data_IF_944507152396
#
_entry.id   IF_944507152396
#
_cell.length_a   1.000
_cell.length_b   1.000
_cell.length_c   1.000
_cell.angle_alpha   90.00
_cell.angle_beta   90.00
_cell.angle_gamma   90.00
#
_symmetry.space_group_name_H-M   'P 1'
#
loop_
_entity.id
_entity.type
_entity.pdbx_description
1 polymer ?
#
# COMPACT_ATOMS: atom_id res chain seq x y z
N UNK A 1 12.69 -12.42 19.09
CA UNK A 1 13.03 -11.31 19.32
C UNK A 1 13.70 -11.03 20.92
N UNK A 2 14.75 -10.92 21.22
CA UNK A 2 15.67 -10.35 22.45
C UNK A 2 16.84 -9.59 22.32
N UNK A 3 16.52 -8.14 22.71
CA UNK A 3 17.62 -6.99 22.81
C UNK A 3 17.18 -6.42 23.59
N UNK A 4 18.63 -5.61 24.26
CA UNK A 4 18.50 -5.06 25.55
C UNK A 4 18.30 -3.60 25.01
N UNK A 5 17.74 -2.98 25.96
CA UNK A 5 17.24 -1.01 25.70
C UNK A 5 18.75 -0.58 25.17
N UNK A 6 19.86 -0.90 25.59
CA UNK A 6 21.02 -0.19 24.57
C UNK A 6 21.19 -0.41 22.98
N UNK A 7 20.40 -1.82 22.67
CA UNK A 7 20.77 -2.27 21.29
C UNK A 7 19.62 -1.60 20.51
N UNK A 8 18.10 -1.77 20.88
CA UNK A 8 16.91 -0.86 20.64
C UNK A 8 17.59 0.35 20.58
N UNK A 9 17.43 1.18 21.69
CA UNK A 9 17.94 2.52 21.39
C UNK A 9 19.04 3.31 20.40
N UNK A 10 19.83 2.05 19.88
CA UNK A 10 21.26 2.20 18.72
C UNK A 10 20.58 1.90 17.29
N UNK A 11 19.67 1.13 17.52
CA UNK A 11 18.70 1.02 16.14
C UNK A 11 17.72 2.24 15.69
N UNK A 12 17.04 2.25 16.63
CA UNK A 12 15.81 3.61 16.79
C UNK A 12 16.68 5.34 16.66
N UNK A 13 17.64 5.39 17.49
CA UNK A 13 18.06 6.83 17.83
C UNK A 13 17.43 6.78 18.83
N UNK A 14 18.13 7.58 20.24
CA UNK A 14 17.34 7.87 21.53
C UNK A 14 18.40 7.93 22.30
N UNK A 15 18.09 9.02 23.87
CA UNK A 15 18.88 8.90 24.55
C UNK A 15 17.62 8.09 25.71
N UNK A 16 18.69 6.95 26.32
CA UNK A 16 18.02 6.40 27.50
C UNK A 16 18.17 6.93 28.71
N UNK A 17 16.67 6.48 29.54
CA UNK A 17 16.28 7.28 31.16
C UNK A 17 15.75 5.45 31.94
N UNK A 18 16.89 5.31 32.19
CA UNK A 18 16.39 3.92 33.17
C UNK A 18 17.61 2.95 33.00
N UNK A 19 17.04 1.33 32.93
CA UNK A 19 18.42 0.64 32.34
C UNK A 19 18.53 -0.12 31.14
N UNK A 20 19.77 0.15 30.92
CA UNK A 20 19.96 0.25 29.52
C UNK A 20 20.02 -1.77 28.95
N UNK A 21 20.79 -2.26 30.22
CA UNK A 21 20.99 -3.92 30.21
C UNK A 21 19.48 -4.36 30.19
N UNK A 22 18.14 -3.97 30.46
CA UNK A 22 17.03 -4.63 30.39
C UNK A 22 16.43 -4.91 29.25
N UNK A 23 16.58 -6.71 29.21
CA UNK A 23 16.04 -7.13 28.18
C UNK A 23 14.69 -7.05 27.68
N UNK A 24 14.57 -6.76 26.39
CA UNK A 24 13.24 -6.68 25.90
C UNK A 24 12.69 -7.82 25.04
N UNK A 25 11.62 -8.74 25.13
CA UNK A 25 11.19 -9.80 23.97
C UNK A 25 10.33 -9.64 23.59
N UNK A 26 9.18 -8.35 23.42
CA UNK A 26 7.99 -8.60 22.98
C UNK A 26 7.78 -7.10 22.76
N UNK A 27 6.98 -6.79 21.51
CA UNK A 27 6.36 -5.07 21.34
C UNK A 27 4.66 -4.92 21.40
N UNK A 28 4.48 -4.28 21.85
CA UNK A 28 2.95 -4.16 22.09
C UNK A 28 2.53 -2.83 22.30
N UNK A 29 1.15 -2.45 22.56
CA UNK A 29 -0.15 -1.26 21.78
C UNK A 29 0.70 -1.31 23.79
N UNK A 30 0.53 -0.10 24.28
CA UNK A 30 0.62 0.43 25.51
C UNK A 30 -0.63 0.31 26.26
N UNK A 31 -1.66 -0.35 26.07
CA UNK A 31 -2.74 -0.75 26.67
C UNK A 31 -2.51 -2.27 27.02
N UNK A 32 -2.14 -3.04 26.22
CA UNK A 32 -1.89 -4.77 26.22
C UNK A 32 -0.53 -4.99 26.46
N UNK A 33 0.57 -4.10 26.92
CA UNK A 33 1.74 -4.53 26.90
C UNK A 33 2.16 -5.18 28.57
N UNK A 34 2.78 -6.40 28.29
CA UNK A 34 3.34 -6.70 29.65
C UNK A 34 4.98 -7.00 29.65
N UNK A 35 5.05 -7.08 31.08
CA UNK A 35 6.28 -7.43 31.56
C UNK A 35 7.62 -8.17 30.47
N UNK A 36 8.34 -7.46 30.00
CA UNK A 36 9.52 -7.69 28.78
C UNK A 36 9.18 -7.16 27.53
N UNK A 37 7.85 -6.22 27.48
CA UNK A 37 7.13 -5.77 26.39
C UNK A 37 8.13 -4.04 26.19
N UNK A 38 8.01 -3.34 25.04
CA UNK A 38 8.50 -2.51 24.54
C UNK A 38 7.09 -1.87 23.90
N UNK A 39 6.74 -0.50 24.14
CA UNK A 39 5.96 0.31 23.86
C UNK A 39 6.33 1.79 23.58
N UNK A 40 5.39 2.30 22.93
CA UNK A 40 5.42 3.71 22.24
C UNK A 40 4.25 4.89 22.34
N UNK A 41 4.65 5.85 22.97
CA UNK A 41 3.37 7.13 23.28
C UNK A 41 3.44 8.19 21.90
N UNK A 42 1.88 7.75 20.96
CA UNK A 42 1.80 8.62 20.15
C UNK A 42 1.68 10.07 20.28
N UNK A 43 1.41 10.62 21.41
CA UNK A 43 1.31 12.10 21.99
C UNK A 43 1.02 12.64 23.27
N UNK A 44 1.06 13.59 23.26
CA UNK A 44 0.70 13.71 25.56
C UNK A 44 -0.33 13.10 25.59
N UNK A 45 -1.68 13.18 25.04
CA UNK A 45 -2.55 12.25 25.88
C UNK A 45 -2.51 10.99 26.30
N UNK A 46 -1.23 10.14 26.07
CA UNK A 46 -1.28 8.99 26.47
C UNK A 46 -0.03 8.76 27.44
N UNK A 47 0.59 9.90 27.86
CA UNK A 47 1.47 10.26 28.75
C UNK A 47 1.08 9.56 30.24
N UNK A 48 -0.43 9.50 30.53
CA UNK A 48 -1.55 8.97 31.46
C UNK A 48 -1.21 7.62 31.59
N UNK A 49 -1.34 6.83 30.35
CA UNK A 49 -1.24 5.26 30.14
C UNK A 49 0.01 5.03 30.44
N UNK A 50 1.02 5.69 30.37
CA UNK A 50 2.61 5.42 30.90
C UNK A 50 2.70 4.88 32.27
N UNK A 51 2.14 5.53 33.18
CA UNK A 51 2.06 5.17 34.85
C UNK A 51 1.31 4.09 35.09
N UNK A 52 0.27 3.25 33.89
CA UNK A 52 -0.92 2.17 34.06
C UNK A 52 -0.05 1.22 33.38
N UNK A 53 0.47 1.09 32.71
CA UNK A 53 0.98 0.07 31.30
C UNK A 53 1.92 -0.80 32.42
N UNK A 54 1.83 -2.09 31.95
CA UNK A 54 2.39 -3.04 32.50
C UNK A 54 3.88 -3.44 31.53
N UNK A 55 4.28 -2.37 30.59
CA UNK A 55 5.32 -2.52 29.51
C UNK A 55 7.03 -2.15 30.10
N UNK A 56 7.74 -2.74 30.61
CA UNK A 56 8.86 -2.91 30.64
C UNK A 56 9.54 -1.54 30.56
N UNK A 57 9.21 -0.90 28.94
CA UNK A 57 10.04 0.34 28.41
C UNK A 57 8.97 0.87 27.70
N UNK A 58 9.60 1.76 27.27
CA UNK A 58 8.75 3.22 26.56
C UNK A 58 9.35 3.97 25.74
N UNK A 59 9.18 4.23 24.48
CA UNK A 59 9.51 5.10 23.67
C UNK A 59 9.10 6.17 23.60
N UNK A 60 9.43 7.32 23.85
CA UNK A 60 8.88 8.81 24.40
C UNK A 60 9.67 9.98 23.44
N UNK A 61 9.06 11.13 23.66
CA UNK A 61 9.43 12.59 22.94
C UNK A 61 9.97 12.88 24.49
N UNK A 62 9.35 12.85 25.40
CA UNK A 62 10.71 13.51 26.83
C UNK A 62 10.44 12.41 27.66
N UNK A 63 11.30 12.92 28.98
CA UNK A 63 11.20 11.93 30.12
C UNK A 63 9.85 12.20 30.73
N UNK A 64 9.55 10.99 31.35
CA UNK A 64 7.94 10.82 32.27
C UNK A 64 8.55 10.66 33.50
N UNK A 65 8.61 11.71 34.33
CA UNK A 65 8.71 11.28 35.81
C UNK A 65 7.49 10.34 36.51
N UNK A 66 7.98 9.53 37.83
CA UNK A 66 7.65 9.03 38.23
C UNK A 66 6.85 7.60 37.40
N UNK A 67 7.19 7.10 36.35
CA UNK A 67 7.02 6.12 35.52
C UNK A 67 7.40 4.96 36.06
N UNK A 68 8.19 4.86 36.90
CA UNK A 68 9.30 3.78 37.17
C UNK A 68 9.38 2.76 35.56
N UNK A 69 9.40 3.51 34.67
CA UNK A 69 9.83 2.75 33.51
C UNK A 69 10.79 3.36 32.71
N UNK A 70 12.02 1.85 31.86
CA UNK A 70 12.52 2.37 31.12
C UNK A 70 12.27 3.46 29.79
N UNK A 71 13.16 4.58 29.56
CA UNK A 71 12.34 5.14 28.67
C UNK A 71 13.79 5.63 27.92
N UNK A 72 13.36 5.19 25.91
CA UNK A 72 14.15 5.62 25.50
C UNK A 72 13.40 6.86 24.79
N UNK A 73 14.26 7.98 24.84
CA UNK A 73 13.58 9.60 24.17
C UNK A 73 14.32 9.69 23.04
N UNK A 74 13.05 10.34 22.08
CA UNK A 74 13.37 9.98 20.78
C UNK A 74 12.30 11.57 20.30
N UNK A 75 13.24 12.29 19.02
CA UNK A 75 12.41 13.54 18.85
C UNK A 75 10.79 13.05 18.47
N UNK A 76 10.64 11.81 17.54
CA UNK A 76 9.38 11.47 17.18
C UNK A 76 9.26 9.91 17.35
N UNK A 77 8.47 9.57 18.40
CA UNK A 77 8.33 8.24 19.00
C UNK A 77 8.00 7.23 17.91
N UNK A 78 7.15 7.79 16.92
CA UNK A 78 6.40 6.91 16.32
C UNK A 78 6.74 6.70 14.76
N UNK A 79 7.51 7.13 14.66
CA UNK A 79 8.94 7.24 13.53
C UNK A 79 9.88 6.49 14.04
N UNK A 80 10.36 6.54 15.19
CA UNK A 80 11.34 5.43 16.26
C UNK A 80 10.82 4.11 16.43
N UNK A 81 9.22 3.91 16.30
CA UNK A 81 8.66 2.84 16.69
C UNK A 81 8.65 2.13 15.39
N UNK A 82 8.46 2.60 14.05
CA UNK A 82 8.23 2.09 13.11
C UNK A 82 9.41 1.87 12.40
N UNK A 83 10.77 1.86 12.64
CA UNK A 83 11.85 1.13 12.39
C UNK A 83 12.26 -0.09 13.32
N UNK A 84 11.71 -0.11 14.76
CA UNK A 84 11.65 -1.35 15.43
C UNK A 84 10.74 -2.29 14.84
N UNK A 85 9.34 -1.94 14.18
CA UNK A 85 8.05 -2.76 13.96
C UNK A 85 9.35 -3.68 12.72
N UNK A 86 9.72 -2.77 11.98
CA UNK A 86 10.37 -3.14 10.70
C UNK A 86 11.23 -4.48 11.28
N UNK A 87 12.19 -4.21 12.28
CA UNK A 87 13.05 -5.54 13.02
C UNK A 87 12.59 -6.71 13.06
N UNK A 88 11.26 -6.18 13.50
CA UNK A 88 10.50 -7.78 13.80
C UNK A 88 9.97 -8.18 13.05
N UNK A 89 9.57 -7.25 11.77
CA UNK A 89 8.76 -7.45 10.85
C UNK A 89 9.57 -8.35 9.49
N UNK A 90 10.76 -7.80 9.74
CA UNK A 90 11.87 -8.65 8.63
C UNK A 90 12.72 -10.24 9.45
N UNK A 91 12.64 -10.05 10.69
CA UNK A 91 12.73 -11.56 11.50
C UNK A 91 11.88 -12.42 11.33
N UNK A 92 10.22 -12.05 11.85
CA UNK A 92 9.69 -13.18 11.47
C UNK A 92 9.44 -13.49 10.00
N UNK A 93 9.65 -12.83 8.88
CA UNK A 93 9.49 -13.39 7.73
C UNK A 93 10.39 -13.67 6.57
N UNK A 94 11.41 -14.08 7.50
CA UNK A 94 12.37 -14.46 7.08
C UNK A 94 12.46 -15.93 6.33
N UNK A 95 12.47 -15.83 4.95
CA UNK A 95 12.04 -17.51 4.33
C UNK A 95 13.52 -18.26 3.98
N UNK A 96 13.22 -19.28 4.24
CA UNK A 96 14.61 -20.21 3.51
C UNK A 96 14.95 -19.27 2.07
N UNK A 97 16.29 -19.05 2.22
CA UNK A 97 16.80 -18.30 0.88
C UNK A 97 17.55 -19.96 -0.59
N UNK A 98 16.24 -20.26 -0.49
CA UNK A 98 16.22 -21.64 -1.40
C UNK A 98 14.89 -22.15 -2.54
N UNK A 99 15.15 -22.65 -3.21
CA UNK A 99 13.94 -23.11 -4.41
C UNK A 99 13.65 -24.20 -3.77
N UNK A 100 11.85 -24.28 -3.55
CA UNK A 100 11.41 -25.74 -3.42
C UNK A 100 11.38 -26.29 -4.46
N UNK A 101 11.70 -27.76 -4.26
CA UNK A 101 11.80 -29.03 -5.54
C UNK A 101 10.47 -28.70 -6.10
N UNK A 102 8.86 -28.38 -5.57
CA UNK A 102 8.17 -28.06 -6.47
C UNK A 102 7.78 -26.84 -7.45
N UNK A 103 8.52 -26.10 -7.51
CA UNK A 103 8.92 -24.85 -8.54
C UNK A 103 9.20 -25.27 -9.83
N UNK A 104 8.42 -24.89 -10.72
CA UNK A 104 8.67 -25.30 -12.40
C UNK A 104 9.22 -23.70 -13.06
N UNK A 105 10.32 -24.09 -12.91
CA UNK A 105 11.30 -22.51 -13.68
C UNK A 105 11.67 -22.75 -14.48
N UNK A 106 11.66 -21.99 -15.70
CA UNK A 106 11.97 -22.57 -17.12
C UNK A 106 13.96 -22.07 -17.45
N UNK A 107 14.06 -22.83 -17.93
CA UNK A 107 15.95 -22.71 -18.02
C UNK A 107 16.07 -21.64 -19.20
N UNK A 108 15.45 -21.22 -19.98
CA UNK A 108 15.50 -19.65 -20.47
C UNK A 108 15.38 -18.84 -19.80
N UNK A 109 15.41 -18.65 -18.12
CA UNK A 109 14.84 -17.73 -17.46
C UNK A 109 15.97 -17.27 -16.47
N UNK A 110 16.12 -16.15 -15.95
CA UNK A 110 17.32 -15.60 -15.09
C UNK A 110 17.39 -15.43 -13.83
N UNK A 111 17.87 -16.01 -13.21
CA UNK A 111 17.42 -15.76 -11.78
C UNK A 111 18.33 -15.20 -10.77
N UNK A 112 18.55 -14.23 -10.35
CA UNK A 112 19.08 -13.73 -9.42
C UNK A 112 20.08 -14.56 -7.86
N UNK A 113 20.28 -13.90 -7.29
CA UNK A 113 21.12 -14.78 -6.21
C UNK A 113 20.59 -14.17 -4.87
N UNK A 114 20.59 -15.28 -3.99
CA UNK A 114 19.83 -15.17 -2.52
C UNK A 114 18.54 -15.09 -2.31
N UNK A 115 17.75 -15.83 -3.24
CA UNK A 115 15.88 -15.98 -3.70
C UNK A 115 15.66 -16.79 -2.37
N UNK A 116 14.22 -16.19 -2.53
CA UNK A 116 13.40 -17.75 -1.36
C UNK A 116 12.48 -17.95 -2.94
N UNK A 117 12.45 -19.07 -3.28
CA UNK A 117 11.13 -19.86 -4.24
C UNK A 117 9.93 -20.32 -3.68
N UNK A 118 9.11 -20.45 -3.46
CA UNK A 118 7.95 -21.16 -2.64
C UNK A 118 7.40 -22.14 -3.25
N UNK A 119 6.60 -23.32 -2.85
CA UNK A 119 6.27 -24.56 -3.48
C UNK A 119 5.12 -23.77 -4.32
N UNK A 120 5.19 -24.62 -5.87
CA UNK A 120 4.21 -24.67 -6.84
C UNK A 120 4.01 -23.11 -7.37
N UNK A 121 5.24 -22.57 -7.26
CA UNK A 121 5.58 -21.38 -8.23
C UNK A 121 5.85 -21.66 -9.69
N UNK A 122 5.72 -20.68 -10.10
CA UNK A 122 5.92 -21.04 -11.73
C UNK A 122 6.63 -19.69 -12.35
N UNK A 123 7.54 -19.88 -13.31
CA UNK A 123 8.59 -18.90 -13.94
C UNK A 123 8.90 -19.18 -15.52
N UNK A 124 7.69 -18.45 -16.12
CA UNK A 124 8.15 -19.26 -17.57
C UNK A 124 9.24 -18.06 -18.23
N UNK A 125 9.25 -18.59 -19.31
CA UNK A 125 10.76 -18.41 -20.22
C UNK A 125 11.36 -16.72 -20.54
N UNK A 126 12.48 -16.64 -20.37
CA UNK A 126 12.93 -15.26 -20.84
C UNK A 126 12.85 -13.98 -19.85
N UNK A 127 12.38 -14.57 -18.14
CA UNK A 127 11.57 -13.98 -17.27
C UNK A 127 13.30 -13.70 -16.57
N UNK A 128 13.29 -12.39 -16.17
CA UNK A 128 14.38 -12.04 -14.81
C UNK A 128 14.13 -11.99 -13.71
N UNK A 129 14.35 -12.49 -12.78
CA UNK A 129 14.44 -11.82 -11.55
C UNK A 129 15.41 -11.91 -10.55
N UNK A 130 15.61 -10.41 -10.12
CA UNK A 130 16.25 -9.86 -9.11
C UNK A 130 16.90 -10.47 -8.14
N UNK A 131 18.01 -10.09 -7.78
CA UNK A 131 18.88 -10.56 -6.69
C UNK A 131 17.58 -10.21 -5.16
N UNK A 132 17.98 -10.93 -3.86
CA UNK A 132 17.15 -11.23 -2.96
C UNK A 132 15.18 -11.01 -2.68
N UNK A 133 14.70 -11.54 -4.27
CA UNK A 133 13.64 -11.68 -4.24
C UNK A 133 13.19 -12.83 -3.67
N UNK A 134 11.97 -12.43 -2.90
CA UNK A 134 10.60 -13.52 -2.26
C UNK A 134 10.33 -13.90 -2.87
N UNK A 135 9.43 -14.85 -3.77
CA UNK A 135 8.03 -15.58 -4.10
C UNK A 135 7.97 -16.17 -3.19
N UNK A 136 6.36 -16.28 -2.85
CA UNK A 136 5.22 -17.23 -1.77
C UNK A 136 4.99 -17.99 -2.64
N UNK A 137 4.01 -19.07 -1.95
CA UNK A 137 3.73 -20.47 -2.79
C UNK A 137 2.46 -19.92 -3.91
N UNK A 138 2.61 -20.97 -4.60
CA UNK A 138 1.85 -20.79 -6.05
C UNK A 138 1.47 -19.18 -6.96
N UNK A 139 2.42 -19.13 -7.02
CA UNK A 139 2.87 -18.11 -7.94
C UNK A 139 2.94 -18.23 -9.27
N UNK A 140 2.21 -17.06 -9.96
CA UNK A 140 2.53 -17.61 -11.53
C UNK A 140 3.63 -16.53 -12.10
N UNK A 141 4.52 -16.34 -12.87
CA UNK A 141 4.70 -15.51 -13.64
C UNK A 141 5.36 -15.72 -15.06
N UNK A 142 4.71 -15.33 -15.65
CA UNK A 142 4.39 -15.18 -17.27
C UNK A 142 5.68 -15.07 -17.64
N UNK A 143 6.26 -15.30 -19.27
CA UNK A 143 7.02 -15.17 -20.02
C UNK A 143 7.57 -13.63 -20.26
N UNK A 144 8.55 -13.28 -20.44
CA UNK A 144 9.96 -11.91 -20.29
C UNK A 144 9.16 -10.97 -19.57
N UNK A 145 8.80 -11.63 -18.17
CA UNK A 145 8.90 -10.82 -17.32
C UNK A 145 10.28 -9.47 -16.56
N UNK A 146 9.83 -9.04 -15.91
CA UNK A 146 11.27 -8.53 -15.30
C UNK A 146 10.45 -8.09 -13.56
N UNK A 147 11.37 -8.68 -12.83
CA UNK A 147 11.24 -8.76 -11.17
C UNK A 147 12.30 -8.16 -10.94
N UNK A 148 12.06 -6.08 -9.96
CA UNK A 148 13.75 -5.97 -9.68
C UNK A 148 13.96 -6.72 -8.05
N UNK A 149 15.50 -6.36 -7.62
CA UNK A 149 15.31 -6.61 -6.28
C UNK A 149 15.24 -6.26 -5.43
N UNK A 150 15.14 -6.90 -4.02
CA UNK A 150 14.63 -6.95 -2.83
C UNK A 150 12.91 -6.79 -3.00
N UNK A 151 12.23 -7.17 -3.93
CA UNK A 151 10.49 -7.68 -4.37
C UNK A 151 10.61 -9.09 -3.22
N UNK A 152 8.85 -8.64 -2.76
CA UNK A 152 8.27 -9.85 -1.79
C UNK A 152 6.98 -10.13 -2.42
N UNK A 153 6.50 -11.06 -3.02
CA UNK A 153 5.69 -11.50 -4.13
C UNK A 153 4.56 -12.58 -3.13
N UNK A 154 3.71 -12.06 -2.77
CA UNK A 154 2.74 -13.23 -1.65
C UNK A 154 2.29 -13.85 -2.50
N UNK A 155 1.69 -14.83 -2.00
CA UNK A 155 0.74 -16.27 -2.36
C UNK A 155 0.10 -15.88 -3.15
N UNK A 156 -0.54 -16.88 -4.01
CA UNK A 156 -1.73 -16.45 -5.18
C UNK A 156 -1.60 -15.84 -6.18
N UNK A 157 -0.28 -14.67 -6.66
CA UNK A 157 -0.25 -13.87 -7.17
C UNK A 157 -0.13 -14.05 -8.99
N UNK A 158 -0.76 -13.53 -9.69
CA UNK A 158 -0.53 -13.94 -11.07
C UNK A 158 0.02 -13.02 -11.72
N UNK A 159 1.20 -12.74 -12.48
CA UNK A 159 2.01 -11.42 -13.15
C UNK A 159 1.70 -12.61 -14.32
N UNK A 160 0.75 -11.37 -15.79
CA UNK A 160 1.05 -12.18 -17.14
C UNK A 160 2.14 -11.80 -17.44
N UNK A 161 2.64 -12.12 -18.81
CA UNK A 161 3.72 -11.91 -19.63
C UNK A 161 3.93 -10.58 -19.52
N UNK A 162 5.56 -10.25 -20.09
CA UNK A 162 6.01 -8.58 -20.51
C UNK A 162 5.81 -7.70 -19.65
N UNK A 163 5.17 -7.99 -17.98
CA UNK A 163 5.19 -7.27 -17.09
C UNK A 163 6.70 -6.78 -16.74
N UNK A 164 6.91 -5.45 -16.24
CA UNK A 164 7.92 -5.18 -15.61
C UNK A 164 7.25 -4.75 -14.24
N UNK A 165 8.22 -5.10 -13.26
CA UNK A 165 8.46 -4.49 -11.77
C UNK A 165 9.64 -4.18 -11.46
N UNK A 166 9.43 -3.05 -10.37
CA UNK A 166 10.66 -1.70 -9.89
C UNK A 166 11.17 -3.15 -9.10
N UNK A 167 12.68 -2.29 -8.35
CA UNK A 167 12.94 -2.92 -7.03
C UNK A 167 11.93 -2.90 -6.00
N UNK A 168 11.83 -3.48 -4.48
CA UNK A 168 11.55 -3.64 -3.49
C UNK A 168 10.19 -3.02 -3.54
N UNK A 169 9.41 -3.84 -4.48
CA UNK A 169 8.20 -4.10 -4.93
C UNK A 169 7.71 -4.86 -3.62
N UNK A 170 6.39 -4.88 -2.97
CA UNK A 170 5.25 -5.08 -2.52
C UNK A 170 4.42 -5.94 -3.22
N UNK A 171 3.93 -7.49 -3.07
CA UNK A 171 2.34 -7.45 -4.09
C UNK A 171 1.89 -8.57 -3.21
N UNK A 172 0.77 -8.27 -2.37
CA UNK A 172 -0.21 -8.96 -1.77
C UNK A 172 -0.94 -10.07 -2.17
N UNK A 173 -1.28 -10.82 -1.42
CA UNK A 173 -2.17 -12.02 -2.00
C UNK A 173 -3.10 -12.13 -3.00
N UNK A 174 -3.18 -12.43 -3.70
CA UNK A 174 -4.07 -12.71 -4.97
C UNK A 174 -4.54 -11.69 -5.87
N UNK A 175 -3.26 -10.60 -5.52
CA UNK A 175 -3.36 -9.93 -6.81
C UNK A 175 -3.20 -10.26 -8.21
N UNK A 176 -3.79 -9.87 -9.38
CA UNK A 176 -3.48 -9.73 -10.26
C UNK A 176 -2.94 -9.09 -11.42
N UNK A 177 -1.91 -9.18 -12.29
CA UNK A 177 -1.28 -8.25 -12.87
C UNK A 177 -1.27 -8.32 -14.59
N UNK A 178 -2.05 -7.97 -15.46
CA UNK A 178 -1.31 -8.33 -16.59
C UNK A 178 -2.67 -8.66 -17.36
N UNK A 179 -3.89 -8.71 -16.69
CA UNK A 179 -5.43 -9.61 -17.49
C UNK A 179 -5.43 -8.30 -18.70
N UNK A 180 -5.93 -8.92 -19.50
CA UNK A 180 -6.31 -8.12 -20.41
C UNK A 180 -7.29 -7.07 -20.19
N UNK A 181 -7.33 -5.58 -20.47
CA UNK A 181 -8.45 -4.88 -20.38
C UNK A 181 -9.70 -5.02 -20.86
N UNK A 182 -10.86 -4.55 -20.19
CA UNK A 182 -11.87 -4.98 -20.63
C UNK A 182 -12.62 -3.90 -21.75
N UNK A 183 -12.10 -4.13 -23.27
CA UNK A 183 -12.06 -3.96 -24.15
C UNK A 183 -13.33 -4.59 -25.55
N UNK A 184 -14.55 -3.89 -25.77
CA UNK A 184 -15.19 -4.91 -26.40
C UNK A 184 -16.21 -3.68 -27.49
N UNK A 185 -16.29 -3.88 -29.10
CA UNK A 185 -16.89 -2.97 -29.97
C UNK A 185 -17.72 -3.63 -30.26
N UNK A 186 -19.12 -3.03 -30.21
CA UNK A 186 -20.18 -3.48 -30.84
C UNK A 186 -19.81 -3.29 -32.22
N UNK A 187 -20.55 -4.84 -33.06
CA UNK A 187 -20.49 -4.55 -34.36
C UNK A 187 -21.61 -5.85 -34.70
N UNK A 188 -22.58 -5.09 -35.42
CA UNK A 188 -23.74 -5.48 -36.19
C UNK A 188 -24.12 -6.09 -34.73
N UNK A 189 -24.78 -5.70 -33.69
CA UNK A 189 -25.18 -5.87 -32.62
C UNK A 189 -24.71 -6.86 -31.72
N UNK A 190 -23.40 -7.57 -32.02
CA UNK A 190 -22.51 -8.57 -31.28
C UNK A 190 -21.37 -7.62 -30.97
N UNK A 191 -20.63 -8.00 -29.49
CA UNK A 191 -19.63 -7.43 -29.12
C UNK A 191 -18.58 -8.34 -29.26
N UNK A 192 -17.45 -7.39 -29.53
CA UNK A 192 -16.64 -8.05 -30.72
C UNK A 192 -14.79 -7.82 -29.53
N UNK A 193 -14.40 -8.96 -28.97
CA UNK A 193 -13.11 -8.04 -28.29
C UNK A 193 -12.47 -7.45 -28.96
N UNK A 194 -11.92 -6.39 -28.10
CA UNK A 194 -10.46 -5.62 -28.98
C UNK A 194 -9.54 -6.03 -28.22
N UNK A 195 -8.59 -6.89 -28.91
CA UNK A 195 -7.32 -7.66 -28.03
C UNK A 195 -6.21 -6.28 -27.37
N UNK A 196 -5.60 -7.14 -26.22
CA UNK A 196 -4.81 -5.99 -25.47
C UNK A 196 -3.36 -6.48 -25.69
N UNK A 197 -2.62 -5.59 -26.30
CA UNK A 197 -1.39 -6.03 -26.74
C UNK A 197 -0.01 -5.25 -26.37
N UNK A 198 -0.55 -3.94 -25.10
CA UNK A 198 0.70 -3.42 -24.57
C UNK A 198 0.79 -4.47 -23.41
N UNK A 199 1.54 -3.61 -22.73
CA UNK A 199 1.99 -4.35 -21.05
C UNK A 199 2.16 -3.21 -20.29
N UNK A 200 2.58 -3.71 -18.80
CA UNK A 200 2.15 -3.07 -17.81
C UNK A 200 3.57 -2.72 -17.39
N UNK A 201 3.97 -1.45 -16.73
CA UNK A 201 5.22 -1.18 -15.96
C UNK A 201 5.38 -0.51 -14.78
N UNK A 202 5.58 -1.17 -13.52
CA UNK A 202 5.42 -0.43 -12.17
C UNK A 202 6.74 -0.51 -11.62
N UNK A 203 7.01 0.79 -11.32
CA UNK A 203 8.46 1.67 -10.97
C UNK A 203 8.53 0.59 -9.20
N UNK A 204 10.26 1.54 -8.51
CA UNK A 204 10.38 1.25 -7.61
C UNK A 204 9.74 1.38 -6.41
N UNK A 205 9.87 0.83 -5.21
CA UNK A 205 8.74 0.94 -4.06
C UNK A 205 7.58 0.91 -3.86
N UNK A 206 6.93 0.04 -4.80
CA UNK A 206 5.43 -0.01 -5.48
C UNK A 206 4.60 -0.76 -3.98
N UNK A 207 3.42 -0.47 -3.51
CA UNK A 207 3.06 -1.61 -2.71
C UNK A 207 1.61 -1.93 -3.58
N UNK A 208 1.09 -2.97 -3.66
CA UNK A 208 -0.04 -3.56 -4.21
C UNK A 208 -0.37 -4.57 -3.50
N UNK A 209 -2.25 -4.00 -2.68
CA UNK A 209 -2.61 -4.83 -2.12
C UNK A 209 -3.09 -5.98 -2.53
N UNK A 210 -3.61 -6.50 -1.51
CA UNK A 210 -4.53 -8.25 -2.00
C UNK A 210 -5.95 -7.69 -2.83
N UNK A 211 -5.32 -9.03 -3.43
CA UNK A 211 -6.69 -8.90 -5.02
C UNK A 211 -6.87 -7.65 -5.46
N UNK A 212 -5.92 -6.86 -5.61
CA UNK A 212 -5.91 -5.35 -6.46
C UNK A 212 -5.60 -6.40 -8.11
N UNK A 213 -6.59 -6.10 -8.99
CA UNK A 213 -6.10 -6.18 -10.50
C UNK A 213 -5.87 -5.29 -10.86
N UNK A 214 -4.67 -5.09 -11.77
CA UNK A 214 -4.43 -3.93 -12.67
C UNK A 214 -3.78 -4.85 -14.41
N UNK A 215 -5.05 -3.93 -14.95
CA UNK A 215 -5.05 -4.38 -16.85
C UNK A 215 -3.84 -4.07 -17.52
N UNK A 216 -3.29 -4.54 -18.45
CA UNK A 216 -2.66 -4.32 -19.43
C UNK A 216 -2.82 -3.04 -20.48
N UNK A 217 -2.48 -2.66 -21.15
CA UNK A 217 -2.77 -1.66 -22.14
C UNK A 217 -3.52 -2.39 -23.24
N UNK A 218 -4.09 -1.43 -24.51
CA UNK A 218 -4.76 -2.22 -25.29
C UNK A 218 -3.67 -1.83 -26.42
N UNK A 219 -3.19 -0.69 -25.98
CA UNK A 219 -1.35 -0.68 -26.95
C UNK A 219 -0.64 0.55 -25.89
N UNK A 220 0.70 0.59 -26.41
CA UNK A 220 1.68 0.70 -25.46
C UNK A 220 1.33 0.40 -23.76
N UNK A 221 1.50 0.73 -22.71
CA UNK A 221 1.98 0.26 -21.01
C UNK A 221 0.61 1.30 -20.32
N UNK A 222 0.02 0.14 -18.82
CA UNK A 222 -0.32 0.85 -17.98
C UNK A 222 0.98 1.19 -17.01
N UNK A 223 0.74 2.62 -16.27
CA UNK A 223 2.03 2.78 -15.70
C UNK A 223 1.97 2.63 -14.63
N UNK A 224 2.36 2.44 -13.77
CA UNK A 224 2.69 2.82 -12.18
C UNK A 224 3.84 3.36 -11.79
N UNK A 225 3.90 4.52 -11.08
CA UNK A 225 5.45 4.83 -11.06
C UNK A 225 6.39 4.53 -9.47
N UNK A 226 6.71 4.47 -9.32
CA UNK A 226 7.73 4.38 -7.91
C UNK A 226 6.96 5.25 -6.99
N UNK A 227 6.83 4.74 -5.59
CA UNK A 227 6.03 4.97 -4.74
C UNK A 227 4.97 4.67 -4.38
N UNK A 228 4.14 4.27 -5.30
CA UNK A 228 2.64 4.20 -4.96
C UNK A 228 2.18 3.12 -3.81
N UNK A 229 0.95 3.84 -3.50
CA UNK A 229 0.51 2.65 -2.69
C UNK A 229 -0.82 2.58 -2.99
N UNK A 230 -0.81 0.65 -3.46
CA UNK A 230 -2.96 0.53 -3.94
C UNK A 230 -2.73 -0.03 -2.54
N UNK A 231 -4.01 0.36 -2.13
CA UNK A 231 -4.25 -0.82 -0.96
C UNK A 231 -5.76 -2.06 -1.49
N UNK A 232 -6.09 -2.55 -0.88
CA UNK A 232 -6.88 -3.88 -1.07
C UNK A 232 -8.18 -3.79 -1.75
N UNK A 233 -8.43 -4.53 -2.80
CA UNK A 233 -9.55 -4.96 -3.78
C UNK A 233 -9.60 -3.20 -4.55
N UNK A 234 -8.58 -2.64 -5.12
CA UNK A 234 -8.88 -2.20 -6.11
C UNK A 234 -8.54 -2.13 -7.34
N UNK A 235 -9.02 -1.48 -8.10
CA UNK A 235 -8.97 -2.01 -10.14
C UNK A 235 -8.32 -0.51 -10.47
N UNK A 236 -7.22 -1.47 -11.20
CA UNK A 236 -6.84 -0.29 -12.04
C UNK A 236 -7.17 -0.84 -13.56
N UNK A 237 -7.83 0.08 -14.55
CA UNK A 237 -7.91 -0.63 -15.95
C UNK A 237 -6.93 -0.05 -16.95
N UNK A 238 -7.45 -0.87 -18.58
CA UNK A 238 -5.84 -0.68 -19.36
C UNK A 238 -5.81 0.95 -19.42
N UNK A 239 -4.45 1.06 -19.74
CA UNK A 239 -4.11 2.38 -20.03
C UNK A 239 -4.00 3.44 -19.06
N UNK A 240 -4.29 2.94 -17.88
CA UNK A 240 -3.78 4.27 -16.90
C UNK A 240 -2.55 4.47 -16.74
N UNK A 241 -1.90 5.07 -15.91
CA UNK A 241 -0.69 6.10 -15.60
C UNK A 241 -1.11 6.93 -13.80
N UNK A 242 -0.71 6.27 -12.96
CA UNK A 242 -0.62 6.71 -11.77
C UNK A 242 1.15 7.02 -11.31
N UNK A 243 1.04 8.73 -10.77
CA UNK A 243 2.25 8.86 -10.84
C UNK A 243 2.79 8.93 -9.59
N UNK A 244 4.31 9.13 -9.27
CA UNK A 244 4.95 9.32 -7.99
C UNK A 244 4.19 9.35 -6.98
N UNK A 245 4.73 8.54 -5.86
CA UNK A 245 3.60 8.68 -4.33
C UNK A 245 2.69 8.83 -4.03
N UNK A 246 1.65 8.49 -5.14
CA UNK A 246 0.24 8.62 -5.21
C UNK A 246 -0.35 7.39 -4.36
N UNK A 247 -0.95 7.78 -3.68
CA UNK A 247 -1.72 6.53 -3.15
C UNK A 247 -3.13 6.54 -2.89
N UNK A 248 -3.87 5.10 -3.64
CA UNK A 248 -4.93 4.67 -3.72
C UNK A 248 -5.28 3.71 -2.68
N UNK A 249 -6.61 4.06 -1.82
CA UNK A 249 -7.23 3.84 -0.86
C UNK A 249 -7.92 2.41 -1.08
N UNK A 250 -8.45 1.55 -0.34
CA UNK A 250 -9.37 0.25 -0.81
C UNK A 250 -10.45 0.27 -1.56
N UNK A 251 -10.60 -0.06 -2.46
CA UNK A 251 -12.02 -0.23 -3.53
C UNK A 251 -11.56 1.08 -4.42
N UNK A 252 -10.99 1.40 -4.54
CA UNK A 252 -10.59 2.71 -5.71
C UNK A 252 -10.98 1.62 -6.53
N UNK A 253 -11.49 2.66 -8.01
CA UNK A 253 -11.97 1.79 -9.45
C UNK A 253 -11.50 3.27 -10.53
N UNK A 254 -10.59 2.69 -11.08
CA UNK A 254 -9.63 3.59 -12.23
C UNK A 254 -10.48 2.64 -13.56
N UNK A 255 -11.21 3.46 -14.20
CA UNK A 255 -11.94 3.46 -15.52
C UNK A 255 -10.46 3.72 -16.53
N UNK A 256 -10.77 3.06 -17.71
CA UNK A 256 -9.78 3.21 -19.13
C UNK A 256 -9.08 4.51 -19.29
N UNK A 257 -8.11 4.12 -19.25
CA UNK A 257 -7.57 5.69 -19.63
C UNK A 257 -7.09 6.75 -18.67
N UNK A 258 -7.63 6.41 -17.82
CA UNK A 258 -7.66 7.37 -16.13
C UNK A 258 -5.80 7.85 -16.01
N UNK A 259 -5.56 9.19 -15.93
CA UNK A 259 -4.40 9.46 -15.05
C UNK A 259 -4.43 10.21 -13.81
N UNK A 260 -3.41 9.66 -13.14
CA UNK A 260 -3.32 10.31 -11.52
C UNK A 260 -1.97 10.91 -11.96
N UNK A 261 -1.89 11.64 -11.15
CA UNK A 261 -0.70 13.03 -10.51
C UNK A 261 -0.07 12.39 -9.55
N UNK A 262 1.06 13.11 -9.31
CA UNK A 262 2.08 13.07 -8.32
C UNK A 262 1.35 13.36 -6.79
N UNK A 263 2.00 12.48 -5.92
CA UNK A 263 1.00 13.34 -4.58
C UNK A 263 -0.52 13.19 -4.30
N UNK A 264 -0.91 12.00 -5.25
CA UNK A 264 -2.58 12.43 -5.47
C UNK A 264 -3.17 11.26 -4.07
N UNK A 265 -3.66 11.66 -3.25
CA UNK A 265 -4.97 10.83 -2.19
C UNK A 265 -5.65 10.58 -2.51
N UNK A 266 -6.44 9.58 -3.31
CA UNK A 266 -7.51 8.53 -3.59
C UNK A 266 -8.09 8.18 -2.29
N UNK A 267 -9.07 8.41 -1.81
CA UNK A 267 -9.39 8.01 -0.67
C UNK A 267 -10.26 6.56 -0.68
N UNK A 268 -10.85 5.52 0.40
CA UNK A 268 -11.74 4.44 -0.11
C UNK A 268 -12.79 4.82 -0.89
N UNK A 269 -13.66 3.82 -1.84
CA UNK A 269 -14.52 3.54 -2.71
C UNK A 269 -14.62 4.50 -3.55
N UNK A 270 -13.67 5.22 -4.83
CA UNK A 270 -13.81 6.44 -5.36
C UNK A 270 -13.81 5.94 -6.67
N UNK A 271 -14.66 6.23 -7.32
CA UNK A 271 -14.86 5.35 -8.90
C UNK A 271 -14.52 6.78 -9.96
N UNK A 272 -13.70 6.26 -10.76
CA UNK A 272 -13.08 7.79 -11.52
C UNK A 272 -13.27 6.98 -13.08
N UNK A 273 -14.43 8.03 -13.87
CA UNK A 273 -14.63 7.89 -15.12
C UNK A 273 -13.73 7.55 -16.33
N UNK A 274 -13.92 7.21 -17.26
CA UNK A 274 -12.45 6.86 -18.40
C UNK A 274 -12.20 8.03 -18.75
N UNK A 275 -10.25 8.17 -19.23
CA UNK A 275 -9.68 9.58 -19.48
C UNK A 275 -9.70 10.61 -18.39
N UNK A 276 -10.21 11.11 -17.24
CA UNK A 276 -10.27 11.81 -16.48
C UNK A 276 -8.53 11.92 -16.11
N UNK A 277 -8.40 13.12 -15.75
CA UNK A 277 -6.26 13.34 -15.33
C UNK A 277 -6.80 13.88 -13.80
N UNK A 278 -6.62 13.60 -13.15
CA UNK A 278 -6.13 14.11 -11.71
C UNK A 278 -5.17 14.50 -11.39
N UNK A 279 -4.77 16.12 -11.47
CA UNK A 279 -3.31 16.34 -11.50
C UNK A 279 -2.80 16.48 -9.74
N UNK A 280 -1.59 16.73 -10.14
CA UNK A 280 -0.87 16.77 -8.63
C UNK A 280 -1.19 16.87 -7.60
N UNK A 281 -0.72 16.50 -6.18
CA UNK A 281 -1.29 17.03 -5.26
C UNK A 281 -2.27 17.22 -4.75
N UNK A 282 -3.81 16.56 -5.60
CA UNK A 282 -5.17 16.72 -5.15
C UNK A 282 -5.35 15.62 -4.48
N UNK A 283 -7.06 15.20 -3.61
CA UNK A 283 -7.41 15.09 -2.87
C UNK A 283 -8.47 14.19 -2.93
N UNK A 284 -8.86 12.96 -3.22
CA UNK A 284 -10.55 12.35 -3.80
C UNK A 284 -10.91 11.96 -2.10
N UNK A 285 -11.96 12.81 -1.81
CA UNK A 285 -12.51 11.85 -0.50
C UNK A 285 -13.63 10.96 -1.02
N UNK A 286 -13.55 10.16 0.33
CA UNK A 286 -14.16 8.64 -0.12
C UNK A 286 -15.54 8.47 -0.46
N UNK A 287 -15.96 7.37 -1.15
CA UNK A 287 -17.06 7.27 -1.65
C UNK A 287 -17.54 8.16 -2.67
N UNK A 288 -16.55 8.90 -3.77
CA UNK A 288 -16.42 9.90 -4.31
C UNK A 288 -16.85 9.32 -5.95
N UNK A 289 -17.04 10.04 -7.02
CA UNK A 289 -17.29 9.38 -8.32
C UNK A 289 -17.20 10.86 -8.80
N UNK A 290 -15.89 10.61 -9.95
CA UNK A 290 -15.02 11.81 -10.27
C UNK A 290 -15.31 11.37 -11.78
N UNK A 291 -15.96 12.62 -12.50
CA UNK A 291 -16.59 12.76 -13.69
C UNK A 291 -15.72 13.58 -14.94
N UNK A 292 -14.71 14.18 -13.76
CA UNK A 292 -14.24 15.52 -14.71
C UNK A 292 -12.79 15.58 -14.08
N UNK A 293 -11.67 16.11 -14.90
CA UNK A 293 -10.65 16.07 -14.44
C UNK A 293 -10.48 17.42 -13.59
N UNK A 294 -9.50 17.09 -13.13
CA UNK A 294 -9.25 18.21 -11.57
C UNK A 294 -7.84 18.60 -11.61
N UNK A 295 -8.02 20.15 -11.47
CA UNK A 295 -6.77 21.14 -11.30
C UNK A 295 -6.03 20.75 -10.32
N UNK A 296 -4.20 20.57 -10.46
CA UNK A 296 -3.42 20.48 -9.38
C UNK A 296 -3.93 20.96 -7.79
N UNK A 297 -3.76 20.24 -6.66
CA UNK A 297 -4.19 20.81 -5.26
C UNK A 297 -5.59 20.59 -5.34
N UNK A 298 -6.11 20.32 -6.06
CA UNK A 298 -7.73 19.91 -5.69
C UNK A 298 -7.84 19.07 -4.66
N UNK A 299 -8.87 19.45 -3.54
CA UNK A 299 -9.61 18.52 -2.62
C UNK A 299 -11.25 18.84 -2.95
N UNK A 300 -11.70 17.41 -3.33
CA UNK A 300 -12.81 17.37 -3.80
C UNK A 300 -13.83 16.31 -3.01
N UNK A 301 -15.01 16.11 -3.02
CA UNK A 301 -15.99 15.20 -2.40
C UNK A 301 -17.85 15.22 -2.88
N UNK A 302 -17.92 14.16 -2.79
CA UNK A 302 -19.07 13.49 -3.23
C UNK A 302 -19.14 12.94 -4.35
N UNK A 303 -20.73 12.82 -4.84
CA UNK A 303 -21.17 11.66 -6.21
C UNK A 303 -22.18 12.74 -6.95
N UNK A 304 -22.16 13.76 -8.06
CA UNK A 304 -20.19 13.94 -8.43
C UNK A 304 -19.87 14.65 -7.53
N UNK A 305 -18.23 14.11 -7.72
CA UNK A 305 -17.09 14.93 -6.59
C UNK A 305 -16.78 16.20 -7.05
N UNK A 306 -17.40 17.09 -6.14
CA UNK A 306 -17.15 18.82 -5.98
C UNK A 306 -16.23 19.06 -4.81
N UNK A 307 -15.70 20.56 -4.97
CA UNK A 307 -15.07 21.14 -3.85
C UNK A 307 -15.55 20.48 -2.66
N UNK A 308 -14.43 20.17 -1.21
CA UNK A 308 -14.89 19.22 -0.21
C UNK A 308 -15.99 20.49 0.36
N UNK A 309 -15.41 21.83 0.41
CA UNK A 309 -16.01 22.93 1.45
C UNK A 309 -17.81 23.30 0.69
N UNK A 310 -17.63 23.08 -0.47
CA UNK A 310 -19.11 23.41 -1.37
C UNK A 310 -20.24 21.85 -0.40
N UNK A 311 -19.87 21.48 -0.94
CA UNK A 311 -20.08 19.64 -0.45
C UNK A 311 -20.72 19.44 0.61
N UNK A 312 -19.93 20.01 2.06
CA UNK A 312 -19.95 19.78 3.49
C UNK A 312 -21.14 20.91 3.44
N UNK A 313 -21.21 22.35 2.89
CA UNK A 313 -21.87 23.02 2.96
C UNK A 313 -23.66 22.44 2.59
N UNK A 314 -23.55 21.48 1.05
CA UNK A 314 -24.57 21.10 0.81
C UNK A 314 -25.16 19.91 1.68
N UNK A 315 -24.42 19.47 2.10
CA UNK A 315 -24.41 18.05 3.34
C UNK A 315 -25.59 18.63 4.22
N UNK A 316 -25.61 19.92 4.81
CA UNK A 316 -25.82 20.92 5.91
C UNK A 316 -27.18 21.13 5.63
N UNK A 317 -27.44 21.84 4.14
CA UNK A 317 -28.59 22.18 3.75
C UNK A 317 -29.40 21.25 3.73
N UNK A 318 -29.28 19.99 2.99
CA UNK A 318 -29.97 18.90 2.64
C UNK A 318 -30.22 18.37 3.91
N UNK A 319 -29.80 18.52 5.58
CA UNK A 319 -30.43 18.15 6.44
C UNK A 319 -31.45 19.12 7.02
N UNK A 320 -31.17 20.16 6.52
CA UNK A 320 -32.23 20.99 6.81
C UNK A 320 -33.65 21.38 6.12
N UNK A 321 -33.45 20.60 4.78
CA UNK A 321 -34.26 20.53 3.99
C UNK A 321 -36.10 20.27 4.17
N UNK A 322 -36.21 19.20 5.34
CA UNK A 322 -37.43 19.34 5.79
C UNK A 322 -37.90 20.38 6.66
N UNK A 323 -37.06 20.96 7.39
CA UNK A 323 -37.37 22.39 8.47
C UNK A 323 -38.17 23.13 6.95
N UNK A 324 -37.12 23.44 6.33
CA UNK A 324 -37.31 24.73 5.15
C UNK A 324 -38.86 24.08 4.39
N UNK A 325 -38.41 22.98 3.84
CA UNK A 325 -39.66 22.47 3.53
C UNK A 325 -41.50 22.82 4.19
N UNK A 326 -41.42 22.52 5.71
CA UNK A 326 -42.15 22.70 6.42
C UNK A 326 -42.23 24.38 6.81
N UNK A 327 -42.14 25.05 6.94
CA UNK A 327 -41.97 26.45 6.92
C UNK A 327 -42.59 26.98 5.31
N UNK A 328 -42.23 26.79 4.24
CA UNK A 328 -42.50 26.99 2.81
C UNK A 328 -43.80 26.61 2.73
N UNK A 329 -44.21 25.34 3.55
CA UNK A 329 -45.50 24.87 2.78
C UNK A 329 -46.49 25.62 4.18
N UNK A 330 -46.40 26.09 4.73
CA UNK A 330 -46.98 27.37 5.74
C UNK A 330 -46.98 29.12 5.51
N UNK A 331 -47.01 28.91 4.45
CA UNK A 331 -46.76 30.52 3.63
C UNK A 331 -48.04 30.39 2.70
#
# INVERSE_FOLDING_TARGET
MEYTIKQISEIIGGKISGDENLCITGVSSIENAEDGDISFIKNESFVSKVLQTEASAVVSHRPIEESGKTLIIVDNPFSAFIKLLKIISDEKQQQPRTIHPSAVISKDSSIGYNISVGANVVIDGDTQIGKNVTIYPNVYIGTSCKIGDDSIIYPNVTIREEVTIGNRAIIQSGASIGDDGFGFLQIKGKHVKIPQVGTIEIGDDVAIGSNVTIARAALDKTIISSGVKIDNHSHIAHNCSIGEDSMLIAYAKLAGGVKIGKNVMIAEDVGITNYVEIKDNSMVGAASNVYKSLEPGSIVWGSPAKPITFEKRLQVLIKKLPEIYKKVKDL
#
